data_IF_290738543069
#
_entry.id   IF_290738543069
#
_cell.length_a   1.000
_cell.length_b   1.000
_cell.length_c   1.000
_cell.angle_alpha   90.00
_cell.angle_beta   90.00
_cell.angle_gamma   90.00
#
_symmetry.space_group_name_H-M   'P 1'
#
loop_
_entity.id
_entity.type
_entity.pdbx_description
1 polymer ?
#
# COMPACT_ATOMS: atom_id res chain seq x y z
N UNK A 1 -10.24 0.62 20.95
CA UNK A 1 -9.78 1.43 19.85
C UNK A 1 -10.63 2.93 19.45
N UNK A 2 -10.56 4.10 19.74
CA UNK A 2 -11.21 5.19 19.62
C UNK A 2 -12.08 5.23 18.68
N UNK A 3 -13.90 4.65 18.77
CA UNK A 3 -14.61 4.26 18.01
C UNK A 3 -15.22 5.61 16.65
N UNK A 4 -14.57 6.83 17.26
CA UNK A 4 -14.60 8.64 16.37
C UNK A 4 -13.46 8.11 15.03
N UNK A 5 -12.37 7.71 15.54
CA UNK A 5 -11.66 7.33 14.31
C UNK A 5 -11.74 6.54 13.71
N UNK A 6 -11.68 6.70 11.37
CA UNK A 6 -11.51 5.50 10.88
C UNK A 6 -11.01 4.68 11.14
N UNK A 7 -12.05 2.95 10.52
CA UNK A 7 -11.37 1.91 10.93
C UNK A 7 -10.70 1.90 9.26
N UNK A 8 -9.61 1.49 9.19
CA UNK A 8 -8.80 0.98 8.25
C UNK A 8 -8.56 -0.92 7.82
N UNK A 9 -8.89 -1.51 8.86
CA UNK A 9 -8.38 -3.04 8.77
C UNK A 9 -9.93 -3.36 9.41
N UNK A 10 -10.61 -4.64 9.23
CA UNK A 10 -11.21 -5.25 9.69
C UNK A 10 -12.01 -6.12 8.26
N UNK A 11 -13.37 -6.72 9.07
CA UNK A 11 -14.36 -7.16 7.74
C UNK A 11 -14.63 -5.95 6.84
N UNK A 12 -14.23 -6.25 5.36
CA UNK A 12 -14.33 -5.40 4.37
C UNK A 12 -15.77 -4.70 4.11
N UNK A 13 -15.52 -3.36 3.97
CA UNK A 13 -16.84 -2.36 3.75
C UNK A 13 -16.38 -1.12 3.16
N UNK A 14 -17.62 -0.39 2.59
CA UNK A 14 -17.37 0.57 1.67
C UNK A 14 -16.82 2.07 3.21
N UNK A 15 -16.79 1.53 4.48
CA UNK A 15 -16.66 3.14 5.12
C UNK A 15 -15.03 2.76 5.22
N UNK A 16 -14.42 1.47 5.34
CA UNK A 16 -12.93 1.31 4.91
C UNK A 16 -12.52 1.74 3.42
N UNK A 17 -13.25 0.86 2.75
CA UNK A 17 -12.51 1.72 1.44
C UNK A 17 -12.39 3.36 1.01
N UNK A 18 -13.54 3.86 1.89
CA UNK A 18 -13.78 5.32 1.85
C UNK A 18 -12.56 5.99 2.66
N UNK A 19 -12.23 5.46 3.92
CA UNK A 19 -10.88 5.86 4.83
C UNK A 19 -9.55 5.53 3.93
N UNK A 20 -9.58 4.38 2.46
CA UNK A 20 -8.29 4.04 2.40
C UNK A 20 -8.32 4.96 1.45
N UNK A 21 -9.04 5.72 0.41
CA UNK A 21 -9.38 6.30 -0.67
C UNK A 21 -8.79 8.16 -0.18
N UNK A 22 -9.58 8.49 0.64
CA UNK A 22 -9.46 9.55 1.88
C UNK A 22 -7.63 9.79 1.95
N UNK A 23 -7.18 8.69 2.86
CA UNK A 23 -5.63 8.68 3.28
C UNK A 23 -4.85 8.74 1.80
N UNK A 24 -4.96 8.12 0.42
CA UNK A 24 -4.08 8.00 -0.76
C UNK A 24 -4.42 8.94 -1.49
N UNK A 25 -5.50 9.82 -1.17
CA UNK A 25 -5.85 11.03 -2.49
C UNK A 25 -5.16 11.57 -2.92
N UNK A 26 -3.48 12.14 -2.64
CA UNK A 26 -2.43 12.49 -2.77
C UNK A 26 -0.90 11.90 -2.75
N UNK A 27 -1.38 10.73 -3.69
CA UNK A 27 -0.41 9.55 -3.90
C UNK A 27 0.32 10.23 -4.98
N UNK A 28 -0.01 10.20 -6.18
CA UNK A 28 0.67 10.73 -7.34
C UNK A 28 0.52 12.59 -7.66
N UNK A 29 1.07 13.21 -6.88
CA UNK A 29 1.31 14.44 -8.04
C UNK A 29 1.99 14.80 -8.69
N UNK A 30 1.28 15.43 -9.65
CA UNK A 30 1.71 16.01 -11.12
C UNK A 30 3.73 16.92 -10.55
N UNK A 31 4.25 16.72 -11.66
CA UNK A 31 5.74 17.45 -11.16
C UNK A 31 6.29 17.85 -12.59
N UNK A 32 6.74 18.83 -12.59
CA UNK A 32 7.13 19.81 -13.83
C UNK A 32 8.41 19.53 -14.19
N UNK A 33 8.95 19.50 -15.25
CA UNK A 33 10.35 19.77 -16.08
C UNK A 33 10.98 20.21 -15.47
N UNK A 34 10.79 21.38 -15.00
CA UNK A 34 11.37 22.44 -13.75
C UNK A 34 11.99 21.84 -12.79
N UNK A 35 10.61 21.55 -12.19
CA UNK A 35 10.97 20.34 -10.77
C UNK A 35 12.12 19.22 -10.61
N UNK A 36 11.90 18.61 -11.81
CA UNK A 36 12.76 17.40 -12.49
C UNK A 36 14.16 17.51 -12.34
N UNK A 37 14.37 18.83 -13.04
CA UNK A 37 15.87 19.89 -13.21
C UNK A 37 16.26 19.84 -12.04
N UNK A 38 15.29 20.29 -10.93
CA UNK A 38 16.46 20.63 -9.93
C UNK A 38 16.89 19.25 -8.87
N UNK A 39 15.86 17.83 -9.28
CA UNK A 39 15.82 16.48 -8.86
C UNK A 39 16.53 15.89 -9.45
N UNK A 40 17.79 15.58 -9.21
CA UNK A 40 18.74 14.58 -10.74
C UNK A 40 18.89 13.56 -9.59
N UNK A 41 18.29 13.01 -9.03
CA UNK A 41 17.90 11.82 -8.67
C UNK A 41 16.72 11.56 -8.90
N UNK A 42 15.34 11.51 -9.49
CA UNK A 42 14.83 11.01 -10.22
C UNK A 42 14.71 11.49 -11.49
N UNK A 43 14.72 10.01 -12.35
CA UNK A 43 14.94 9.94 -13.30
C UNK A 43 14.06 9.30 -14.15
N UNK A 44 13.37 10.20 -15.10
CA UNK A 44 12.59 10.37 -16.28
C UNK A 44 12.81 10.19 -17.72
N UNK A 45 12.37 9.08 -18.40
CA UNK A 45 12.24 9.08 -19.96
C UNK A 45 11.14 10.27 -20.49
N UNK A 46 11.89 11.57 -20.54
CA UNK A 46 10.99 12.67 -21.58
C UNK A 46 9.45 12.41 -22.26
N UNK A 47 10.44 11.74 -23.30
CA UNK A 47 9.06 11.06 -24.47
C UNK A 47 8.48 9.99 -24.45
N UNK A 48 8.73 9.20 -23.02
CA UNK A 48 7.42 8.16 -22.64
C UNK A 48 6.84 8.24 -21.42
N UNK A 49 7.52 9.01 -20.10
CA UNK A 49 7.25 9.14 -18.97
C UNK A 49 5.65 10.15 -18.83
N UNK A 50 5.18 10.79 -19.88
CA UNK A 50 3.89 11.90 -19.60
C UNK A 50 3.15 10.96 -19.25
N UNK A 51 1.89 11.00 -18.41
CA UNK A 51 0.90 10.50 -18.21
C UNK A 51 -0.04 10.38 -19.40
N UNK A 52 -0.74 9.66 -20.37
CA UNK A 52 -1.24 9.22 -21.43
C UNK A 52 -2.75 10.19 -21.14
N UNK A 53 -3.25 10.30 -20.12
CA UNK A 53 -4.66 10.55 -19.75
C UNK A 53 -4.22 12.28 -19.65
N UNK A 54 -3.56 12.80 -18.36
CA UNK A 54 -2.83 14.03 -18.01
C UNK A 54 -1.84 14.69 -18.97
N UNK A 55 -1.69 14.61 -19.62
CA UNK A 55 -0.41 14.59 -20.09
C UNK A 55 1.07 15.17 -19.50
N UNK A 56 0.88 14.92 -18.29
CA UNK A 56 1.81 14.98 -17.07
C UNK A 56 3.13 14.31 -16.37
N UNK A 57 3.84 14.78 -15.90
CA UNK A 57 4.47 13.57 -15.47
C UNK A 57 4.53 13.45 -13.68
N UNK A 58 4.06 12.49 -13.00
CA UNK A 58 3.90 12.44 -11.85
C UNK A 58 5.19 11.70 -10.92
N UNK A 59 5.40 11.83 -9.70
CA UNK A 59 5.78 10.89 -9.28
C UNK A 59 5.16 10.59 -8.03
N UNK A 60 5.94 9.75 -6.86
CA UNK A 60 5.08 9.29 -5.43
C UNK A 60 6.15 9.51 -4.53
N UNK A 61 5.19 9.64 -3.68
CA UNK A 61 6.68 9.68 -2.50
C UNK A 61 6.50 7.92 -1.91
N UNK A 62 7.55 7.34 -1.38
CA UNK A 62 7.58 6.49 -0.87
C UNK A 62 6.91 5.89 0.52
N UNK A 63 6.31 7.12 1.29
CA UNK A 63 5.68 6.53 2.35
C UNK A 63 3.51 6.06 1.43
N UNK A 64 3.54 6.97 0.64
CA UNK A 64 2.28 6.73 0.06
C UNK A 64 1.80 5.56 -1.28
N UNK A 65 3.57 5.03 -1.51
CA UNK A 65 3.89 3.70 -2.22
C UNK A 65 3.36 2.71 -1.31
N UNK A 66 4.30 3.01 0.17
CA UNK A 66 3.65 1.98 1.25
C UNK A 66 2.45 1.57 1.69
N UNK A 67 1.89 2.88 1.50
CA UNK A 67 0.26 2.86 2.46
C UNK A 67 -0.44 2.16 1.23
N UNK A 68 -0.44 1.99 -0.03
CA UNK A 68 -1.14 1.91 -1.28
C UNK A 68 -0.91 0.15 -1.83
N UNK A 69 0.45 -0.42 -1.46
CA UNK A 69 0.88 -1.47 -1.44
C UNK A 69 -0.14 -2.46 0.31
N UNK A 70 0.00 -1.14 0.91
CA UNK A 70 -0.46 -2.37 2.19
C UNK A 70 -1.71 -2.49 1.91
N UNK A 71 -2.51 -1.38 1.08
CA UNK A 71 -4.31 -1.81 1.18
C UNK A 71 -4.22 -2.46 0.07
N UNK A 72 -3.81 -2.87 -1.21
CA UNK A 72 -3.96 -3.85 -2.33
C UNK A 72 -3.32 -5.03 -1.02
N UNK A 73 -2.39 -4.83 -0.22
CA UNK A 73 -2.26 -6.44 0.50
C UNK A 73 -3.97 -7.17 1.38
N UNK A 74 -4.75 -5.68 2.16
CA UNK A 74 -5.52 -5.54 2.67
C UNK A 74 -6.45 -6.39 1.72
N UNK A 75 -7.14 -5.66 0.34
CA UNK A 75 -7.87 -6.23 -0.67
C UNK A 75 -7.84 -7.53 -1.21
N UNK A 76 -6.76 -7.97 -1.41
CA UNK A 76 -6.39 -9.57 -1.73
C UNK A 76 -6.56 -10.24 -0.64
N UNK A 77 -6.00 -10.37 0.55
CA UNK A 77 -7.05 -11.08 2.06
C UNK A 77 -8.39 -10.91 2.12
N UNK A 78 -8.83 -10.60 1.04
CA UNK A 78 -10.44 -10.55 1.18
C UNK A 78 -10.85 -10.41 -0.16
N UNK A 79 -10.67 -11.16 -1.15
CA UNK A 79 -10.29 -11.21 -2.79
C UNK A 79 -11.74 -12.49 -3.03
N UNK A 80 -12.36 -13.04 -1.45
CA UNK A 80 -13.84 -13.01 -1.98
C UNK A 80 -15.27 -11.94 -2.06
N UNK A 81 -14.61 -10.47 -1.33
CA UNK A 81 -15.39 -9.56 -1.36
C UNK A 81 -15.04 -8.80 -2.49
N UNK A 82 -13.57 -8.84 -2.74
CA UNK A 82 -12.93 -7.74 -3.62
C UNK A 82 -13.22 -8.19 -5.33
N UNK A 83 -13.02 -9.74 -5.43
CA UNK A 83 -13.01 -10.39 -6.28
C UNK A 83 -11.94 -9.85 -7.49
N UNK A 84 -11.36 -10.02 -8.74
CA UNK A 84 -10.36 -9.69 -9.25
C UNK A 84 -10.30 -7.98 -9.11
N UNK A 85 -9.22 -7.63 -8.72
CA UNK A 85 -9.01 -6.13 -8.44
C UNK A 85 -7.71 -5.80 -9.44
N UNK A 86 -8.34 -4.69 -10.17
CA UNK A 86 -6.79 -3.80 -10.57
C UNK A 86 -6.40 -3.22 -9.32
N UNK A 87 -5.13 -2.69 -9.24
CA UNK A 87 -4.05 -2.92 -8.39
C UNK A 87 -3.45 -1.47 -8.97
N UNK A 88 -4.22 -0.55 -9.44
CA UNK A 88 -3.82 1.32 -9.80
C UNK A 88 -2.83 1.03 -10.76
N UNK A 89 -2.35 0.08 -11.45
CA UNK A 89 -1.09 -0.35 -11.81
C UNK A 89 -0.82 -1.49 -12.99
N UNK A 90 -2.26 -1.62 -13.33
CA UNK A 90 -2.48 -2.49 -15.01
C UNK A 90 -3.67 -1.67 -15.13
N UNK A 91 -3.71 -0.99 -16.26
CA UNK A 91 -4.26 -0.22 -17.24
C UNK A 91 -6.10 -0.90 -17.37
N UNK A 92 -6.05 -2.07 -17.13
CA UNK A 92 -7.31 -2.65 -17.08
C UNK A 92 -8.41 -1.36 -16.79
N UNK A 93 -8.96 -1.18 -17.89
CA UNK A 93 -10.19 -0.82 -18.28
C UNK A 93 -10.97 -1.35 -16.53
N UNK A 94 -11.52 -1.12 -15.92
CA UNK A 94 -12.55 -1.94 -15.07
C UNK A 94 -14.12 -1.38 -16.34
N UNK A 95 -14.48 -2.67 -17.37
CA UNK A 95 -14.81 -2.21 -18.38
C UNK A 95 -16.11 -2.37 -17.56
N UNK A 96 -17.06 -1.55 -17.29
CA UNK A 96 -18.06 -1.41 -16.75
C UNK A 96 -19.35 -2.44 -16.17
N UNK A 97 -18.60 -3.27 -15.34
CA UNK A 97 -19.52 -4.12 -14.14
C UNK A 97 -19.21 -3.45 -12.99
N UNK A 98 -18.84 -2.32 -12.49
CA UNK A 98 -19.29 -2.63 -10.74
C UNK A 98 -20.43 -2.48 -10.51
N UNK A 99 -20.81 -3.66 -10.71
CA UNK A 99 -21.99 -4.39 -9.87
C UNK A 99 -21.42 -4.80 -8.49
N UNK A 100 -21.69 -3.98 -7.82
CA UNK A 100 -21.75 -4.18 -6.28
C UNK A 100 -21.66 -5.89 -6.04
N UNK A 101 -20.78 -6.66 -6.04
CA UNK A 101 -21.28 -7.69 -5.27
C UNK A 101 -21.44 -7.60 -3.31
N UNK A 102 -22.65 -6.92 -3.41
CA UNK A 102 -23.36 -6.95 -1.98
C UNK A 102 -23.97 -7.84 -1.68
N UNK A 103 -23.92 -9.37 -2.36
CA UNK A 103 -24.79 -10.18 -2.75
C UNK A 103 -24.81 -11.52 -2.44
N UNK A 104 -23.52 -11.89 -2.38
CA UNK A 104 -23.29 -13.04 -1.59
C UNK A 104 -22.46 -13.55 -0.09
N UNK A 105 -24.27 -14.52 0.89
CA UNK A 105 -23.12 -14.48 2.35
C UNK A 105 -21.94 -15.78 2.19
N UNK A 106 -21.09 -15.46 1.73
CA UNK A 106 -19.91 -16.66 2.47
C UNK A 106 -19.35 -15.91 3.05
N UNK A 107 -20.00 -16.36 4.51
CA UNK A 107 -19.80 -16.43 5.70
C UNK A 107 -20.34 -18.37 6.20
N UNK A 108 -19.34 -19.06 5.39
CA UNK A 108 -19.15 -20.29 5.86
C UNK A 108 -18.32 -20.80 6.68
N UNK A 109 -18.69 -20.54 8.00
CA UNK A 109 -17.40 -21.25 9.54
C UNK A 109 -16.42 -20.97 9.26
N UNK A 110 -15.62 -19.47 9.83
CA UNK A 110 -14.42 -19.56 10.12
C UNK A 110 -14.72 -20.35 11.48
N UNK A 111 -13.80 -20.89 12.17
CA UNK A 111 -13.51 -21.34 13.49
C UNK A 111 -13.36 -20.45 14.62
N UNK A 112 -13.41 -20.40 15.65
CA UNK A 112 -13.40 -19.33 16.40
C UNK A 112 -11.58 -18.60 16.47
N UNK A 113 -10.66 -20.10 16.01
CA UNK A 113 -8.93 -19.63 15.77
C UNK A 113 -9.10 -18.96 14.35
N UNK A 114 -9.71 -19.31 13.35
CA UNK A 114 -9.33 -18.50 12.10
C UNK A 114 -10.05 -16.66 12.63
N UNK A 115 -11.21 -16.62 12.78
CA UNK A 115 -11.76 -16.01 13.18
C UNK A 115 -10.19 -14.48 14.19
N UNK A 116 -10.25 -15.50 15.03
CA UNK A 116 -9.19 -14.57 15.71
C UNK A 116 -7.91 -14.27 15.09
N UNK A 117 -7.17 -15.22 14.46
CA UNK A 117 -6.00 -14.72 13.74
C UNK A 117 -6.14 -13.75 12.48
N UNK A 118 -7.56 -13.72 11.67
CA UNK A 118 -8.04 -12.58 11.13
C UNK A 118 -8.00 -11.20 11.96
N UNK A 119 -8.26 -11.32 12.71
CA UNK A 119 -8.19 -10.35 13.56
C UNK A 119 -7.00 -9.61 14.48
N UNK A 120 -6.02 -10.70 14.45
CA UNK A 120 -4.81 -10.36 14.36
C UNK A 120 -3.93 -10.28 13.19
N UNK A 121 -4.25 -10.69 12.08
CA UNK A 121 -3.86 -10.02 10.81
C UNK A 121 -3.61 -8.27 10.45
N UNK A 122 -5.42 -8.24 10.98
CA UNK A 122 -5.67 -7.05 10.43
C UNK A 122 -5.47 -5.78 12.12
N UNK A 123 -4.84 -6.36 13.00
CA UNK A 123 -4.24 -5.53 13.98
C UNK A 123 -2.84 -5.24 13.41
N UNK A 124 -2.43 -6.23 13.10
CA UNK A 124 -0.59 -6.04 12.65
C UNK A 124 -0.54 -5.44 11.36
N UNK A 125 -1.74 -5.29 10.62
CA UNK A 125 -1.57 -4.69 9.28
C UNK A 125 -1.71 -2.84 9.60
N UNK A 126 -2.84 -2.64 10.70
CA UNK A 126 -2.81 -1.23 11.08
C UNK A 126 -1.93 -0.62 12.10
N UNK A 127 -1.02 -1.78 12.64
CA UNK A 127 -0.03 -1.17 13.52
C UNK A 127 1.08 -0.58 12.11
N UNK A 128 0.91 -1.49 11.07
CA UNK A 128 2.08 -1.21 10.15
C UNK A 128 1.42 0.05 9.40
N UNK A 129 0.45 0.44 9.17
CA UNK A 129 -0.06 1.64 8.97
C UNK A 129 -0.12 2.91 9.50
N UNK A 130 0.19 2.73 10.67
CA UNK A 130 0.44 3.66 12.15
C UNK A 130 1.99 3.95 11.90
N UNK A 131 2.77 2.95 11.82
CA UNK A 131 4.33 3.48 11.45
C UNK A 131 4.19 4.12 10.74
N UNK A 132 3.93 3.59 9.43
CA UNK A 132 4.12 4.52 8.13
C UNK A 132 3.79 5.89 8.21
N UNK A 133 2.79 6.08 8.84
CA UNK A 133 2.67 7.54 8.95
C UNK A 133 3.50 8.14 10.15
N UNK A 134 3.73 7.44 11.07
CA UNK A 134 4.40 8.24 12.35
C UNK A 134 5.87 8.40 11.99
N UNK A 135 6.86 7.41 10.81
CA UNK A 135 7.78 7.84 10.26
C UNK A 135 7.61 7.04 8.51
N UNK A 136 7.37 8.65 8.02
CA UNK A 136 6.89 8.33 6.65
C UNK A 136 8.20 8.50 5.68
N UNK A 137 8.72 7.91 5.00
CA UNK A 137 9.45 7.97 3.87
C UNK A 137 8.95 8.65 2.59
N UNK A 138 10.01 9.85 2.57
CA UNK A 138 9.63 11.17 1.91
C UNK A 138 10.42 10.51 0.61
N UNK A 139 11.10 9.57 0.44
CA UNK A 139 11.97 9.94 -0.58
C UNK A 139 10.89 9.79 -2.10
N UNK A 140 11.27 10.62 -2.78
CA UNK A 140 10.78 10.59 -4.26
C UNK A 140 10.68 9.29 -5.01
N UNK A 141 9.97 9.25 -6.02
CA UNK A 141 9.97 8.05 -6.60
C UNK A 141 9.60 8.78 -8.26
N UNK A 142 9.82 8.59 -9.26
CA UNK A 142 9.68 8.91 -10.52
C UNK A 142 8.63 7.72 -10.97
N UNK A 143 7.71 7.98 -11.60
CA UNK A 143 6.31 7.62 -12.37
C UNK A 143 6.89 7.31 -13.48
N UNK A 144 6.95 5.96 -13.96
CA UNK A 144 7.57 5.35 -15.38
C UNK A 144 6.29 4.77 -16.04
N UNK A 145 6.40 5.01 -17.10
CA UNK A 145 5.16 4.36 -17.71
C UNK A 145 5.29 2.80 -18.67
N UNK A 146 4.98 2.19 -18.48
CA UNK A 146 5.14 0.49 -18.88
C UNK A 146 4.29 0.26 -19.79
N UNK A 147 4.54 -0.57 -21.20
CA UNK A 147 3.34 -1.79 -21.82
C UNK A 147 3.46 -2.77 -21.82
N UNK A 148 2.16 -3.52 -21.59
CA UNK A 148 2.12 -4.75 -21.58
C UNK A 148 2.27 -5.12 -22.71
N UNK A 149 2.50 -6.84 -22.78
CA UNK A 149 2.29 -7.36 -24.42
C UNK A 149 0.72 -7.52 -24.79
N UNK A 150 -0.25 -6.82 -24.06
CA UNK A 150 -1.90 -6.39 -25.03
C UNK A 150 -1.73 -5.26 -24.90
N UNK A 151 -0.51 -3.96 -25.50
CA UNK A 151 -0.63 -3.04 -25.34
C UNK A 151 -1.18 -1.83 -24.04
N UNK A 152 -1.65 -2.79 -23.24
CA UNK A 152 -1.98 -1.56 -22.11
C UNK A 152 -1.04 -0.89 -21.50
N UNK A 153 -1.37 0.28 -20.77
CA UNK A 153 -0.06 0.89 -20.21
C UNK A 153 -0.28 0.88 -18.60
N UNK A 154 0.51 1.30 -17.87
CA UNK A 154 0.80 0.97 -16.37
C UNK A 154 1.86 1.42 -16.09
N UNK A 155 1.63 2.60 -14.54
CA UNK A 155 2.58 3.07 -14.11
C UNK A 155 3.40 2.58 -13.09
N UNK A 156 4.68 2.18 -12.89
CA UNK A 156 5.17 2.06 -11.68
C UNK A 156 6.28 2.95 -11.18
N UNK A 157 6.53 3.35 -9.97
CA UNK A 157 7.75 4.18 -9.81
C UNK A 157 8.10 3.78 -8.35
N UNK A 158 9.51 3.35 -7.99
CA UNK A 158 10.21 2.76 -6.75
C UNK A 158 11.07 4.14 -6.75
N UNK A 159 11.08 4.60 -5.19
CA UNK A 159 11.85 5.82 -4.64
C UNK A 159 13.52 4.39 -4.99
N UNK A 160 14.69 5.12 -5.57
CA UNK A 160 15.84 4.83 -5.49
C UNK A 160 17.05 5.12 -4.47
N UNK A 161 16.59 5.82 -3.79
CA UNK A 161 17.71 6.52 -2.62
C UNK A 161 16.45 6.66 -1.20
N UNK A 162 17.01 6.43 -0.43
CA UNK A 162 15.87 6.28 0.46
C UNK A 162 16.96 6.72 2.06
N UNK A 163 16.15 7.75 2.77
CA UNK A 163 16.99 8.31 3.92
C UNK A 163 16.75 6.89 5.27
N UNK A 164 17.39 6.34 5.83
CA UNK A 164 17.05 5.15 6.58
C UNK A 164 17.81 5.45 8.30
N UNK A 165 17.06 4.73 9.11
CA UNK A 165 17.83 5.25 10.17
C UNK A 165 18.74 4.08 9.95
N UNK A 166 20.18 3.92 11.24
CA UNK A 166 20.86 2.89 11.50
C UNK A 166 20.87 1.45 11.94
N UNK A 167 20.50 1.05 11.03
CA UNK A 167 19.86 -0.65 10.82
C UNK A 167 20.84 -1.44 11.86
N UNK A 168 22.68 -1.15 11.72
CA UNK A 168 23.19 -1.99 12.56
C UNK A 168 23.30 -1.40 13.84
N UNK A 169 22.85 0.05 14.28
CA UNK A 169 22.82 -0.28 15.53
C UNK A 169 22.16 -0.33 16.24
N UNK A 170 20.60 -0.35 15.39
CA UNK A 170 19.35 -0.98 15.93
C UNK A 170 19.58 -2.41 16.48
N UNK A 171 20.36 -3.34 15.32
CA UNK A 171 20.83 -4.81 15.45
C UNK A 171 21.59 -4.96 16.48
N UNK A 172 22.72 -3.92 16.94
CA UNK A 172 24.00 -4.38 17.76
C UNK A 172 22.93 -4.20 19.23
N UNK A 173 22.11 -3.12 19.29
CA UNK A 173 21.61 -2.91 20.50
C UNK A 173 20.42 -4.25 20.61
N UNK A 174 19.56 -4.61 19.92
CA UNK A 174 18.93 -5.79 20.17
C UNK A 174 19.54 -7.37 20.53
N UNK A 175 20.76 -7.29 19.94
CA UNK A 175 21.14 -8.69 20.02
C UNK A 175 22.23 -8.84 21.26
N UNK A 176 22.60 -7.68 21.80
CA UNK A 176 22.75 -7.16 23.60
C UNK A 176 22.06 -8.18 24.42
N UNK A 177 20.84 -8.11 24.12
CA UNK A 177 19.30 -8.15 25.14
C UNK A 177 19.02 -9.56 24.62
N UNK A 178 19.77 -10.37 24.96
CA UNK A 178 19.00 -12.01 24.82
C UNK A 178 17.64 -12.68 25.01
N UNK A 179 17.37 -13.33 24.63
CA UNK A 179 15.70 -12.96 24.46
C UNK A 179 15.96 -14.21 25.38
N UNK A 180 14.89 -14.46 27.15
CA UNK A 180 14.44 -14.85 27.84
C UNK A 180 14.13 -16.19 27.36
N UNK A 181 14.35 -17.69 27.61
CA UNK A 181 13.61 -18.93 27.23
C UNK A 181 12.17 -18.61 27.07
N UNK A 182 11.72 -18.17 28.04
CA UNK A 182 10.19 -18.52 28.56
C UNK A 182 9.42 -17.71 27.86
N UNK A 183 9.98 -16.81 26.57
CA UNK A 183 8.85 -16.11 25.56
C UNK A 183 9.05 -16.91 24.14
N UNK A 184 9.60 -18.03 23.91
CA UNK A 184 10.04 -18.44 23.01
C UNK A 184 9.70 -20.32 23.10
N UNK A 185 8.94 -20.59 24.44
CA UNK A 185 8.04 -21.81 24.69
C UNK A 185 6.56 -21.64 24.84
N UNK A 186 6.19 -22.31 24.04
CA UNK A 186 4.77 -21.63 24.52
C UNK A 186 3.97 -22.54 26.05
N UNK A 187 3.51 -21.85 26.47
CA UNK A 187 3.11 -21.80 27.77
C UNK A 187 1.75 -23.37 27.72
N UNK A 188 2.25 -24.37 27.86
CA UNK A 188 0.79 -25.59 27.34
C UNK A 188 -0.08 -25.30 29.00
#
# INVERSE_FOLDING_TARGET
MDPSLPLYFGKPSPAIDAAWAELLQYEYPAITPEEIALNPSLNYDMDRDKHPTTGKYHFALDVFHNLHCLNAVRMELDKDYYGAHDHGHVGRRAEENYETHASQPHHQHQGALEAAQRDHIDHCMNHIRQSLQCRPDLSPAAMHVFEDTDESKYFLGNAEKHTCYDWESIMRWAAARKPEPGYITPVH
#
